data_IF_088321411865
#
_entry.id   IF_088321411865
#
_cell.length_a   1.000
_cell.length_b   1.000
_cell.length_c   1.000
_cell.angle_alpha   90.00
_cell.angle_beta   90.00
_cell.angle_gamma   90.00
#
_symmetry.space_group_name_H-M   'P 1'
#
loop_
_entity.id
_entity.type
_entity.pdbx_description
1 polymer ?
#
# COMPACT_ATOMS: atom_id res chain seq x y z
N UNK A 1 -8.32 -4.63 -47.26
CA UNK A 1 -8.14 -5.85 -46.58
C UNK A 1 -7.99 -5.47 -44.67
N UNK A 2 -9.42 -6.24 -44.11
CA UNK A 2 -9.40 -6.60 -42.93
C UNK A 2 -8.64 -6.98 -42.04
N UNK A 3 -7.72 -6.00 -41.46
CA UNK A 3 -6.54 -6.50 -40.00
C UNK A 3 -6.96 -7.75 -39.22
N UNK A 4 -6.28 -8.35 -39.11
CA UNK A 4 -6.51 -9.66 -38.11
C UNK A 4 -7.00 -9.46 -37.00
N UNK A 5 -7.60 -9.50 -36.19
CA UNK A 5 -7.72 -8.97 -34.99
C UNK A 5 -6.83 -8.98 -33.58
N UNK A 6 -6.52 -10.09 -34.21
CA UNK A 6 -4.88 -10.45 -33.61
C UNK A 6 -3.96 -9.81 -33.55
N UNK A 7 -3.44 -9.09 -34.75
CA UNK A 7 -2.69 -8.22 -34.96
C UNK A 7 -3.09 -7.08 -34.54
N UNK A 8 -4.19 -6.62 -34.35
CA UNK A 8 -4.83 -5.12 -34.12
C UNK A 8 -4.90 -5.39 -32.57
N UNK A 9 -4.76 -6.66 -31.98
CA UNK A 9 -4.60 -6.49 -30.58
C UNK A 9 -3.33 -6.38 -30.11
N UNK A 10 -2.59 -7.14 -30.62
CA UNK A 10 -0.82 -7.18 -31.01
C UNK A 10 -0.23 -6.10 -30.47
N UNK A 11 -0.66 -4.90 -31.90
CA UNK A 11 -0.17 -3.52 -31.97
C UNK A 11 -0.69 -2.84 -30.90
N UNK A 12 -2.26 -2.80 -30.22
CA UNK A 12 -2.74 -2.41 -29.33
C UNK A 12 -1.66 -2.33 -28.11
N UNK A 13 -1.29 -3.61 -27.62
CA UNK A 13 -0.71 -3.93 -26.47
C UNK A 13 0.43 -3.13 -26.53
N UNK A 14 1.41 -3.41 -28.11
CA UNK A 14 2.64 -2.57 -27.94
C UNK A 14 2.06 -1.28 -27.62
N UNK A 15 1.57 -0.18 -28.29
CA UNK A 15 1.13 0.82 -27.98
C UNK A 15 1.55 1.05 -27.01
N UNK A 16 0.28 0.74 -25.86
CA UNK A 16 -0.04 0.51 -24.47
C UNK A 16 1.89 0.42 -23.77
N UNK A 17 2.13 -0.75 -24.06
CA UNK A 17 3.84 -0.76 -23.40
C UNK A 17 4.57 0.12 -23.61
N UNK A 18 4.81 0.99 -25.07
CA UNK A 18 5.44 2.24 -25.45
C UNK A 18 4.94 3.52 -24.85
N UNK A 19 3.95 3.53 -24.62
CA UNK A 19 3.33 4.59 -23.85
C UNK A 19 3.13 4.97 -22.60
N UNK A 20 3.29 3.89 -21.43
CA UNK A 20 3.50 3.30 -20.41
C UNK A 20 4.87 3.06 -20.11
N UNK A 21 5.60 3.38 -20.98
CA UNK A 21 7.51 3.06 -20.95
C UNK A 21 7.89 4.72 -21.19
N UNK A 22 7.20 5.67 -21.23
CA UNK A 22 7.72 7.30 -20.81
C UNK A 22 7.56 7.41 -19.52
N UNK A 23 6.82 7.02 -18.84
CA UNK A 23 6.67 7.23 -17.65
C UNK A 23 7.67 6.25 -16.46
N UNK A 24 7.95 5.30 -16.66
CA UNK A 24 8.22 4.01 -16.09
C UNK A 24 9.93 4.27 -16.62
N UNK A 25 10.57 4.39 -15.15
CA UNK A 25 11.84 4.47 -15.17
C UNK A 25 12.83 3.57 -14.39
N UNK A 26 13.58 3.56 -14.80
CA UNK A 26 14.81 2.53 -14.28
C UNK A 26 15.56 2.90 -12.45
N UNK A 27 15.22 2.31 -11.47
CA UNK A 27 15.64 3.04 -10.23
C UNK A 27 16.86 1.85 -10.37
N UNK A 28 18.07 2.76 -9.80
CA UNK A 28 19.41 2.24 -9.13
C UNK A 28 19.59 2.44 -7.82
N UNK A 29 18.68 1.71 -6.39
CA UNK A 29 18.93 2.16 -5.65
C UNK A 29 19.44 0.82 -4.48
N UNK A 30 20.15 0.17 -5.26
CA UNK A 30 20.38 -1.09 -4.51
C UNK A 30 21.37 -1.65 -5.29
N UNK A 31 22.28 -2.45 -4.00
CA UNK A 31 23.80 -3.33 -4.79
C UNK A 31 23.16 -3.88 -5.67
N UNK A 32 22.68 -4.95 -5.83
CA UNK A 32 22.11 -6.08 -6.66
C UNK A 32 22.11 -5.76 -8.40
N UNK A 33 21.06 -5.69 -8.79
CA UNK A 33 20.51 -5.12 -10.31
C UNK A 33 19.37 -4.09 -9.74
N UNK A 34 19.23 -3.01 -10.82
CA UNK A 34 18.40 -1.93 -10.58
C UNK A 34 16.79 -2.87 -10.24
N UNK A 35 16.01 -1.98 -9.92
CA UNK A 35 14.26 -2.28 -10.55
C UNK A 35 14.20 -1.26 -11.44
N UNK A 36 12.39 -1.31 -10.78
CA UNK A 36 11.60 -0.46 -11.94
C UNK A 36 11.01 0.90 -10.88
N UNK A 37 10.32 1.91 -11.54
CA UNK A 37 9.55 2.96 -10.58
C UNK A 37 8.85 3.75 -11.68
N UNK A 38 7.60 4.37 -11.05
CA UNK A 38 6.84 4.95 -12.28
C UNK A 38 6.86 6.77 -11.69
N UNK A 39 7.09 7.19 -12.51
CA UNK A 39 6.77 9.22 -12.70
C UNK A 39 5.53 9.24 -12.28
N UNK A 40 4.90 9.64 -10.75
CA UNK A 40 3.74 9.91 -10.32
C UNK A 40 3.88 11.71 -10.32
N UNK A 41 4.59 11.94 -10.59
CA UNK A 41 4.94 13.53 -10.81
C UNK A 41 6.49 14.17 -11.33
N UNK A 42 6.41 15.18 -12.17
CA UNK A 42 7.48 15.82 -12.52
C UNK A 42 8.54 15.54 -12.49
N UNK A 43 8.82 15.65 -10.42
CA UNK A 43 10.31 15.51 -10.26
C UNK A 43 9.92 14.52 -8.83
N UNK A 44 8.99 13.07 -8.84
CA UNK A 44 8.68 12.04 -8.11
C UNK A 44 8.62 11.04 -8.52
N UNK A 45 9.45 9.89 -8.18
CA UNK A 45 9.56 8.66 -8.97
C UNK A 45 8.62 7.86 -7.45
N UNK A 46 8.00 6.90 -7.97
CA UNK A 46 7.36 6.04 -6.92
C UNK A 46 7.62 4.46 -7.64
N UNK A 47 8.31 4.11 -6.60
CA UNK A 47 8.94 2.80 -6.65
C UNK A 47 8.33 1.44 -5.16
N UNK A 48 8.69 0.36 -5.38
CA UNK A 48 8.77 -0.44 -4.47
C UNK A 48 9.57 0.09 -3.16
N UNK A 49 9.25 -0.12 -1.93
CA UNK A 49 10.17 0.10 -0.66
C UNK A 49 11.65 -0.97 -0.62
N UNK A 50 10.87 -2.03 -0.93
CA UNK A 50 12.53 -3.35 -1.09
C UNK A 50 13.25 -3.15 -1.66
N UNK A 51 12.92 -2.40 -2.86
CA UNK A 51 14.33 -2.41 -3.51
C UNK A 51 15.00 -0.83 -3.63
N UNK A 52 15.05 -0.38 -2.42
CA UNK A 52 15.24 1.33 -2.14
C UNK A 52 16.23 0.85 -0.79
N UNK A 53 17.48 0.34 -1.03
CA UNK A 53 18.53 -0.06 -0.11
C UNK A 53 19.30 1.11 0.28
N UNK A 54 19.40 2.37 -0.22
CA UNK A 54 20.21 4.17 -0.22
C UNK A 54 19.26 4.92 -0.27
N UNK A 55 19.36 5.58 0.97
CA UNK A 55 18.56 7.01 0.47
C UNK A 55 18.88 8.30 -0.17
N UNK A 56 19.94 8.15 -0.40
CA UNK A 56 20.71 9.77 -0.99
C UNK A 56 21.44 8.64 -2.48
N UNK A 57 21.96 9.71 -3.31
CA UNK A 57 22.56 9.11 -4.42
C UNK A 57 22.03 8.28 -5.48
N UNK A 58 21.05 7.93 -5.60
CA UNK A 58 19.69 7.26 -6.00
C UNK A 58 19.79 7.26 -7.92
N UNK A 59 20.47 6.57 -8.60
CA UNK A 59 20.53 6.50 -9.81
C UNK A 59 19.13 6.31 -10.53
N UNK A 60 18.45 7.40 -11.40
CA UNK A 60 17.50 7.08 -11.88
C UNK A 60 17.84 7.35 -13.53
N UNK A 61 16.78 6.52 -14.07
CA UNK A 61 17.42 6.65 -15.96
C UNK A 61 15.90 6.85 -16.35
N UNK A 62 15.30 8.08 -16.88
CA UNK A 62 13.81 8.54 -17.45
C UNK A 62 13.74 7.28 -18.57
N UNK A 63 12.25 7.29 -18.73
CA UNK A 63 11.99 6.80 -20.46
C UNK A 63 12.85 7.15 -21.65
N UNK A 64 13.43 8.18 -21.91
CA UNK A 64 14.35 8.95 -23.18
C UNK A 64 15.85 8.66 -22.57
N UNK A 65 15.96 7.97 -21.60
CA UNK A 65 17.47 7.61 -21.47
C UNK A 65 17.90 8.44 -20.72
N UNK A 66 17.79 9.58 -20.02
CA UNK A 66 17.80 10.63 -19.21
C UNK A 66 18.55 10.17 -18.04
N UNK A 67 19.68 10.81 -17.39
CA UNK A 67 20.57 9.47 -16.21
C UNK A 67 20.00 11.08 -15.29
N UNK A 68 19.33 11.12 -13.76
CA UNK A 68 18.96 12.20 -13.36
C UNK A 68 19.50 11.35 -11.47
N UNK A 69 19.71 12.38 -10.46
CA UNK A 69 19.70 11.65 -9.19
C UNK A 69 18.80 12.19 -8.49
N UNK A 70 18.49 11.35 -7.40
CA UNK A 70 17.34 10.76 -6.61
C UNK A 70 17.78 10.89 -5.48
N UNK A 71 16.82 11.40 -4.35
CA UNK A 71 16.96 10.97 -2.88
C UNK A 71 15.50 10.67 -2.38
N UNK A 72 16.03 9.68 -1.49
CA UNK A 72 14.33 9.66 -0.88
C UNK A 72 14.08 10.26 -0.18
N UNK A 73 12.39 10.50 -0.93
CA UNK A 73 11.42 11.45 -0.09
C UNK A 73 10.63 10.77 1.35
N UNK A 74 10.79 9.55 0.69
CA UNK A 74 9.56 9.26 2.09
C UNK A 74 9.20 7.52 1.82
N UNK A 75 9.13 6.88 2.54
CA UNK A 75 8.64 5.34 2.53
C UNK A 75 7.77 4.59 3.64
N UNK A 76 7.49 3.57 3.16
CA UNK A 76 6.15 2.90 4.16
C UNK A 76 7.02 1.22 3.84
N UNK A 77 6.99 0.54 4.50
CA UNK A 77 7.35 -0.51 4.27
C UNK A 77 5.89 -1.35 4.54
N UNK A 78 5.27 -0.60 5.42
CA UNK A 78 3.61 -1.42 5.44
C UNK A 78 3.35 -1.55 4.24
N UNK A 79 3.21 -1.00 3.19
CA UNK A 79 2.52 -0.59 1.84
C UNK A 79 3.62 -0.91 0.68
N UNK A 80 4.99 -1.43 1.22
CA UNK A 80 6.07 -1.89 0.34
C UNK A 80 6.16 -0.37 -0.73
N UNK A 81 5.86 0.96 -0.39
CA UNK A 81 6.05 1.46 -1.87
C UNK A 81 7.04 3.16 -0.77
N UNK A 82 7.78 3.48 -1.76
CA UNK A 82 8.97 4.38 -1.99
C UNK A 82 8.73 5.43 -2.67
N UNK A 83 8.82 6.63 -1.82
CA UNK A 83 8.88 7.63 -2.80
C UNK A 83 10.19 8.23 -3.37
N UNK A 84 11.25 9.00 -4.55
CA UNK A 84 11.94 9.01 -4.47
C UNK A 84 11.66 10.87 -5.12
N UNK A 85 12.59 11.52 -4.62
CA UNK A 85 12.76 13.28 -4.75
C UNK A 85 13.63 12.99 -6.02
N UNK A 86 13.20 13.56 -7.19
CA UNK A 86 14.53 13.80 -8.64
C UNK A 86 15.24 15.38 -8.22
N UNK A 87 16.48 15.37 -8.61
CA UNK A 87 16.95 16.84 -8.59
C UNK A 87 16.36 17.64 -9.45
N UNK A 88 16.05 17.35 -10.06
CA UNK A 88 14.98 18.12 -11.93
C UNK A 88 13.62 17.56 -12.12
N UNK A 89 12.68 18.36 -12.55
CA UNK A 89 11.79 18.22 -12.74
C UNK A 89 11.05 17.73 -14.31
N UNK A 90 11.71 16.71 -14.93
CA UNK A 90 12.27 15.95 -16.29
C UNK A 90 11.01 14.61 -16.42
N UNK A 91 11.19 13.88 -15.60
CA UNK A 91 10.14 12.97 -15.61
C UNK A 91 8.51 12.78 -16.24
N UNK A 92 7.83 11.84 -17.26
CA UNK A 92 7.15 12.27 -18.01
C UNK A 92 5.98 11.38 -16.84
N UNK A 93 4.83 12.31 -16.33
CA UNK A 93 4.06 11.47 -15.23
C UNK A 93 3.10 10.65 -15.84
N UNK A 94 2.75 9.52 -14.92
CA UNK A 94 1.84 8.34 -15.31
C UNK A 94 0.52 8.61 -15.43
N UNK A 95 -0.27 8.31 -16.78
CA UNK A 95 -1.72 8.71 -16.32
C UNK A 95 -2.55 7.54 -15.95
N UNK A 96 -3.21 7.88 -14.92
CA UNK A 96 -3.83 6.67 -14.16
C UNK A 96 -4.98 6.47 -14.54
N UNK A 97 -5.50 4.90 -14.91
CA UNK A 97 -6.92 4.69 -15.35
C UNK A 97 -7.92 5.37 -14.57
N UNK A 98 -9.11 5.62 -15.29
CA UNK A 98 -10.10 6.10 -14.76
C UNK A 98 -11.11 5.31 -14.08
N UNK A 99 -11.17 4.28 -14.70
CA UNK A 99 -11.91 2.76 -13.73
C UNK A 99 -11.18 2.02 -13.58
N UNK A 100 -11.33 1.75 -12.50
CA UNK A 100 -10.61 0.50 -11.50
C UNK A 100 -10.49 -0.85 -12.40
N UNK A 101 -9.69 -1.66 -12.40
CA UNK A 101 -9.14 -3.05 -13.00
C UNK A 101 -10.36 -3.90 -12.45
N UNK A 102 -10.98 -4.99 -13.85
CA UNK A 102 -11.81 -5.95 -13.50
C UNK A 102 -11.49 -7.22 -13.63
N UNK A 103 -11.62 -8.50 -13.49
CA UNK A 103 -11.34 -9.31 -13.25
C UNK A 103 -11.76 -10.25 -14.71
N UNK A 104 -10.84 -10.65 -15.48
CA UNK A 104 -10.75 -11.15 -16.83
C UNK A 104 -10.30 -10.32 -17.61
N UNK A 105 -10.22 -8.81 -17.43
CA UNK A 105 -9.46 -8.01 -18.29
C UNK A 105 -7.70 -8.34 -18.40
N UNK A 106 -7.25 -8.18 -19.97
CA UNK A 106 -6.19 -7.84 -20.33
C UNK A 106 -5.42 -7.14 -19.65
N UNK A 107 -4.26 -7.48 -19.17
CA UNK A 107 -3.28 -6.39 -18.34
C UNK A 107 -1.66 -6.41 -19.34
N UNK A 108 -0.68 -5.53 -18.99
CA UNK A 108 1.01 -5.90 -19.60
C UNK A 108 1.05 -5.21 -17.95
N UNK A 109 2.08 -6.29 -17.28
CA UNK A 109 3.14 -5.40 -16.35
C UNK A 109 4.10 -4.64 -16.99
N UNK A 110 4.67 -4.10 -16.96
CA UNK A 110 5.90 -3.01 -17.51
C UNK A 110 6.92 -2.71 -16.44
N UNK A 111 8.23 -3.17 -16.41
CA UNK A 111 9.19 -2.87 -16.12
C UNK A 111 10.31 -2.07 -16.64
N UNK A 112 11.46 -1.34 -16.52
CA UNK A 112 12.98 -0.99 -16.77
C UNK A 112 13.85 -1.97 -16.16
N UNK A 113 14.40 -2.84 -16.07
CA UNK A 113 15.33 -3.50 -15.17
C UNK A 113 16.86 -3.09 -15.94
N UNK A 114 16.67 -2.55 -17.19
CA UNK A 114 18.14 -2.26 -17.50
C UNK A 114 17.75 -0.98 -18.25
N UNK A 115 19.13 -0.63 -18.80
CA UNK A 115 19.63 0.51 -20.09
C UNK A 115 18.38 -0.04 -21.06
N UNK A 116 18.54 -0.87 -21.62
CA UNK A 116 18.31 -1.56 -22.48
C UNK A 116 17.06 -1.01 -23.18
N UNK A 117 16.21 -1.04 -22.32
CA UNK A 117 14.54 -0.37 -22.07
C UNK A 117 13.82 -1.02 -21.17
N UNK A 118 12.53 -0.97 -21.94
CA UNK A 118 11.45 -1.46 -20.93
C UNK A 118 11.11 -3.11 -21.07
N UNK A 119 10.81 -3.57 -20.47
CA UNK A 119 10.14 -5.30 -20.72
C UNK A 119 8.68 -5.36 -20.15
N UNK A 120 8.34 -6.53 -20.58
CA UNK A 120 6.78 -6.24 -20.67
C UNK A 120 6.45 -8.11 -20.23
N UNK A 121 5.43 -8.36 -19.73
CA UNK A 121 4.83 -9.17 -19.42
C UNK A 121 2.91 -9.12 -19.57
N UNK A 122 2.43 -10.05 -20.47
CA UNK A 122 1.28 -9.89 -20.63
C UNK A 122 0.23 -11.40 -19.85
N UNK A 123 -0.76 -10.68 -19.14
CA UNK A 123 -1.68 -11.59 -18.51
C UNK A 123 -2.95 -11.08 -18.39
N UNK A 124 -3.74 -11.28 -17.63
CA UNK A 124 -5.35 -11.32 -17.32
C UNK A 124 -5.10 -10.89 -15.62
N UNK A 125 -5.96 -10.41 -15.37
CA UNK A 125 -6.40 -9.61 -13.63
C UNK A 125 -7.28 -11.44 -13.31
N UNK A 126 -7.22 -11.57 -12.50
CA UNK A 126 -7.34 -12.62 -11.77
C UNK A 126 -8.39 -13.03 -10.75
N UNK A 127 -7.90 -12.15 -9.75
CA UNK A 127 -8.52 -11.36 -8.65
C UNK A 127 -8.48 -10.32 -8.42
N UNK A 128 -9.49 -9.83 -7.48
CA UNK A 128 -9.16 -8.49 -6.69
C UNK A 128 -9.53 -8.18 -5.69
N UNK A 129 -8.78 -8.63 -4.55
CA UNK A 129 -8.81 -8.97 -3.09
C UNK A 129 -8.98 -7.59 -2.40
N UNK A 130 -9.13 -7.54 -0.71
CA UNK A 130 -8.87 -7.00 0.30
C UNK A 130 -10.07 -7.31 1.45
N UNK A 131 -9.80 -6.41 2.28
CA UNK A 131 -8.39 -5.88 3.02
C UNK A 131 -7.04 -6.83 3.36
N UNK A 132 -5.86 -6.87 3.29
CA UNK A 132 -5.01 -7.89 3.43
C UNK A 132 -3.63 -7.40 4.45
N UNK A 133 -3.88 -7.83 5.57
CA UNK A 133 -2.20 -7.69 6.22
C UNK A 133 -1.10 -7.70 5.58
N UNK A 134 0.41 -7.11 5.41
CA UNK A 134 1.61 -7.10 5.25
C UNK A 134 2.21 -8.18 6.07
N UNK A 135 2.82 -8.63 5.13
CA UNK A 135 4.39 -9.07 6.65
C UNK A 135 4.87 -8.15 7.11
N UNK A 136 5.02 -7.02 6.79
CA UNK A 136 5.60 -5.83 7.60
C UNK A 136 4.62 -5.03 8.51
N UNK A 137 3.80 -5.40 8.89
CA UNK A 137 3.03 -5.11 9.53
C UNK A 137 2.04 -3.33 8.90
N UNK A 138 1.80 -3.37 7.90
CA UNK A 138 0.88 -2.48 7.06
C UNK A 138 -0.47 -3.37 6.74
N UNK A 139 -1.57 -2.33 6.17
CA UNK A 139 -2.57 -3.47 5.86
C UNK A 139 -2.49 -2.69 4.17
N UNK A 140 -3.22 -3.60 3.36
CA UNK A 140 -3.55 -3.48 2.01
C UNK A 140 -5.25 -3.45 2.14
N UNK A 141 -6.00 -2.18 1.73
CA UNK A 141 -7.26 -2.29 1.50
C UNK A 141 -7.89 -3.32 0.31
N UNK A 142 -7.06 -3.19 -0.52
CA UNK A 142 -7.47 -3.76 -1.75
C UNK A 142 -6.11 -4.06 -2.41
N UNK A 143 -5.80 -5.30 -2.98
CA UNK A 143 -4.93 -5.57 -4.09
C UNK A 143 -5.59 -6.42 -5.42
N UNK A 144 -4.66 -6.17 -6.61
CA UNK A 144 -5.02 -6.68 -7.81
C UNK A 144 -3.79 -8.13 -7.82
N UNK A 145 -4.33 -9.23 -8.66
CA UNK A 145 -4.02 -10.33 -8.64
C UNK A 145 -3.93 -10.56 -10.17
N UNK A 146 -2.50 -11.15 -10.57
CA UNK A 146 -2.60 -11.47 -12.01
C UNK A 146 -1.98 -12.51 -12.53
N UNK A 147 -1.83 -13.31 -13.65
CA UNK A 147 -0.91 -14.16 -13.97
C UNK A 147 0.34 -13.91 -15.42
N UNK A 148 0.63 -12.13 -14.90
CA UNK A 148 1.42 -12.08 -15.27
C UNK A 148 2.82 -12.60 -14.85
N UNK A 149 3.57 -12.73 -15.87
CA UNK A 149 5.57 -13.06 -14.96
C UNK A 149 5.85 -11.81 -14.43
N UNK A 150 6.15 -11.73 -13.67
CA UNK A 150 7.04 -10.75 -12.70
C UNK A 150 8.69 -10.78 -12.91
N UNK A 151 9.47 -10.57 -13.70
CA UNK A 151 10.62 -10.82 -13.43
C UNK A 151 11.79 -9.89 -13.01
N UNK A 152 12.72 -10.31 -12.75
CA UNK A 152 13.54 -9.79 -11.88
C UNK A 152 13.81 -8.20 -12.11
N UNK A 153 13.31 -7.18 -11.18
CA UNK A 153 13.20 -6.12 -11.29
C UNK A 153 12.41 -4.93 -12.11
N UNK A 154 11.03 -5.96 -11.89
CA UNK A 154 9.51 -5.34 -12.15
C UNK A 154 9.00 -4.66 -11.16
N UNK A 155 9.28 -5.51 -10.22
CA UNK A 155 8.74 -4.31 -9.02
C UNK A 155 9.02 -2.67 -9.00
N UNK A 156 8.01 -1.93 -8.50
CA UNK A 156 7.96 -0.39 -8.27
C UNK A 156 7.40 0.10 -10.05
N UNK A 157 7.65 -0.91 -10.77
CA UNK A 157 6.86 -1.07 -12.19
C UNK A 157 5.18 -0.78 -12.46
N UNK A 158 4.82 -0.41 -12.98
CA UNK A 158 3.22 -0.63 -13.39
C UNK A 158 2.61 -1.75 -13.78
N UNK A 159 1.08 -1.98 -13.40
CA UNK A 159 0.54 -2.73 -14.24
C UNK A 159 -0.65 -1.61 -15.22
N UNK A 160 -0.62 -2.34 -16.44
CA UNK A 160 -1.22 -1.24 -17.27
C UNK A 160 -2.60 -1.94 -17.70
N UNK A 161 -3.31 -1.29 -18.36
CA UNK A 161 -4.55 -1.71 -19.40
C UNK A 161 -3.94 -1.62 -20.91
N UNK A 162 -5.03 -1.66 -21.98
CA UNK A 162 -4.51 -1.50 -23.25
C UNK A 162 -4.19 -0.49 -23.82
N UNK A 163 -4.72 0.47 -22.94
CA UNK A 163 -4.65 2.14 -23.27
C UNK A 163 -3.36 2.59 -22.92
N UNK A 164 -2.68 1.99 -22.04
CA UNK A 164 -1.13 2.36 -21.33
C UNK A 164 -1.52 2.78 -20.41
N UNK A 165 -2.65 3.20 -19.66
CA UNK A 165 -3.27 3.57 -18.44
C UNK A 165 -2.66 2.49 -16.94
N UNK A 166 -2.22 3.03 -16.02
CA UNK A 166 -1.57 2.44 -15.02
C UNK A 166 -3.03 1.99 -14.20
N UNK A 167 -3.42 1.16 -13.82
CA UNK A 167 -4.28 0.36 -12.75
C UNK A 167 -3.52 -0.11 -11.38
N UNK A 168 -2.14 -0.31 -11.45
CA UNK A 168 -1.29 0.13 -9.65
C UNK A 168 0.14 -0.52 -9.94
N UNK A 169 0.59 -0.68 -8.91
CA UNK A 169 2.29 -0.49 -8.79
C UNK A 169 2.24 -2.10 -8.60
N UNK A 170 2.99 -2.65 -9.52
CA UNK A 170 3.60 -4.53 -9.26
C UNK A 170 4.74 -4.66 -8.39
N UNK A 171 4.68 -5.20 -7.26
CA UNK A 171 5.33 -6.07 -5.73
C UNK A 171 5.65 -7.41 -5.93
N UNK A 172 6.81 -7.56 -5.24
CA UNK A 172 6.69 -8.79 -5.21
C UNK A 172 7.08 -9.16 -3.60
N UNK A 173 6.86 -7.94 -2.85
CA UNK A 173 7.25 -7.66 -1.23
C UNK A 173 6.46 -8.48 -0.46
N UNK A 174 4.85 -8.99 -0.68
CA UNK A 174 4.49 -9.58 0.29
C UNK A 174 4.62 -10.94 0.07
N UNK A 175 5.47 -11.89 -0.29
CA UNK A 175 5.54 -13.41 0.26
C UNK A 175 5.46 -14.48 -0.90
N UNK A 176 5.27 -15.13 -0.54
CA UNK A 176 4.64 -16.61 -0.80
C UNK A 176 3.64 -16.93 -2.45
N UNK A 177 3.22 -15.69 -2.28
CA UNK A 177 1.78 -15.66 -3.34
C UNK A 177 1.46 -15.12 -4.67
N UNK A 178 2.76 -15.02 -5.48
CA UNK A 178 3.35 -14.12 -6.42
C UNK A 178 3.33 -13.01 -6.45
N UNK A 179 3.74 -12.00 -7.23
CA UNK A 179 3.34 -10.79 -7.29
C UNK A 179 2.48 -10.52 -7.23
N UNK A 180 2.00 -9.40 -6.64
CA UNK A 180 0.70 -8.54 -6.51
C UNK A 180 0.86 -7.23 -7.16
N UNK A 181 -0.47 -6.41 -7.26
CA UNK A 181 -0.12 -5.15 -7.46
C UNK A 181 -0.60 -3.97 -6.79
N UNK A 182 -0.56 -3.61 -6.33
CA UNK A 182 -1.34 -2.15 -5.36
C UNK A 182 -2.33 -1.50 -5.98
N UNK A 183 -3.37 -1.33 -6.12
CA UNK A 183 -3.75 -0.61 -7.00
C UNK A 183 -3.62 1.00 -7.12
N UNK A 184 -3.71 1.65 -8.33
CA UNK A 184 -3.21 3.35 -8.57
C UNK A 184 -3.81 4.08 -7.63
N UNK A 185 -4.83 4.04 -7.17
CA UNK A 185 -5.86 5.13 -6.40
C UNK A 185 -5.54 5.02 -4.53
N UNK A 186 -4.99 3.74 -4.80
CA UNK A 186 -4.84 3.32 -3.06
C UNK A 186 -2.60 3.78 -2.94
N UNK A 187 -2.23 3.74 -4.19
CA UNK A 187 -0.76 3.99 -4.27
C UNK A 187 -0.50 5.38 -4.15
N UNK A 188 -1.36 5.89 -5.16
CA UNK A 188 -0.89 7.57 -5.65
C UNK A 188 -1.41 7.65 -4.15
N UNK A 189 -2.31 7.29 -3.13
CA UNK A 189 -2.83 8.42 -2.24
C UNK A 189 -1.10 8.11 -0.98
N UNK A 190 -1.26 6.68 -0.76
CA UNK A 190 0.27 6.68 -0.05
C UNK A 190 1.41 7.45 -0.42
N UNK A 191 1.76 7.80 -1.92
CA UNK A 191 2.73 8.79 -2.62
C UNK A 191 2.82 9.97 -1.93
N UNK A 192 1.50 10.65 -2.50
CA UNK A 192 1.01 12.03 -1.80
C UNK A 192 1.83 12.19 -0.54
N UNK A 193 1.26 11.13 0.65
CA UNK A 193 1.66 11.19 2.03
C UNK A 193 3.16 11.24 1.92
N UNK A 194 3.76 10.43 1.42
CA UNK A 194 5.19 10.02 1.97
C UNK A 194 5.38 11.18 1.26
N UNK A 195 5.51 11.92 0.20
CA UNK A 195 6.18 12.96 -0.54
C UNK A 195 5.95 14.30 0.14
N UNK A 196 5.35 14.66 1.19
CA UNK A 196 4.69 15.20 1.88
C UNK A 196 5.15 15.36 3.29
N UNK A 197 5.04 13.71 3.92
CA UNK A 197 5.59 13.87 5.50
C UNK A 197 6.78 12.94 5.59
N UNK A 198 7.26 11.85 4.66
CA UNK A 198 8.34 11.15 4.83
C UNK A 198 7.69 9.73 4.99
N UNK A 199 6.81 9.88 5.56
CA UNK A 199 6.34 8.17 6.28
C UNK A 199 4.95 8.48 6.61
N UNK A 200 4.28 7.01 6.93
CA UNK A 200 2.83 6.90 6.76
C UNK A 200 2.65 6.44 8.80
N UNK A 201 2.47 7.53 9.43
CA UNK A 201 2.02 7.50 10.93
C UNK A 201 1.29 6.62 10.95
N UNK A 202 1.39 5.48 11.55
CA UNK A 202 0.78 4.09 12.15
C UNK A 202 0.89 4.61 13.78
N UNK A 203 -0.58 4.10 14.32
CA UNK A 203 -0.88 4.39 15.55
C UNK A 203 -1.08 3.23 16.25
N UNK A 204 -0.08 2.92 17.84
CA UNK A 204 0.22 1.80 18.54
C UNK A 204 -0.55 2.41 19.84
N UNK A 205 -1.23 0.97 20.17
CA UNK A 205 -1.63 1.31 21.96
C UNK A 205 -1.15 0.33 22.68
N UNK A 206 0.16 -0.83 22.11
CA UNK A 206 1.08 -1.31 22.99
C UNK A 206 -0.04 -2.78 23.79
N UNK A 207 -1.07 -3.14 23.03
CA UNK A 207 -1.97 -3.80 23.50
C UNK A 207 -1.79 -5.29 23.09
N UNK A 208 -1.54 -6.69 23.40
CA UNK A 208 -2.12 -8.12 22.88
C UNK A 208 -3.69 -8.30 23.10
N UNK A 209 -4.17 -8.84 22.23
CA UNK A 209 -5.86 -8.54 22.05
C UNK A 209 -6.19 -10.03 21.37
N UNK A 210 -6.89 -11.10 21.37
CA UNK A 210 -8.36 -12.14 20.56
C UNK A 210 -9.35 -11.45 20.62
N UNK A 211 -9.95 -11.65 18.91
CA UNK A 211 -11.17 -11.14 19.24
C UNK A 211 -12.16 -12.44 19.73
N UNK A 212 -13.33 -12.07 20.44
CA UNK A 212 -13.65 -12.52 21.15
C UNK A 212 -15.17 -12.32 21.14
N UNK A 213 -16.18 -13.26 20.92
CA UNK A 213 -17.81 -13.01 21.09
C UNK A 213 -17.71 -12.09 22.31
N UNK A 214 -18.83 -11.01 22.22
CA UNK A 214 -19.12 -10.14 23.45
C UNK A 214 -20.61 -10.86 24.04
N UNK A 215 -20.48 -11.33 25.33
CA UNK A 215 -21.59 -11.61 26.11
C UNK A 215 -22.64 -10.84 25.72
N UNK A 216 -24.02 -11.60 26.10
CA UNK A 216 -25.65 -11.01 25.66
C UNK A 216 -25.60 -9.76 26.82
N UNK A 217 -25.27 -10.04 28.02
CA UNK A 217 -25.20 -8.59 28.84
C UNK A 217 -24.22 -6.94 28.54
N UNK A 218 -23.34 -7.87 27.68
CA UNK A 218 -22.38 -6.61 27.29
C UNK A 218 -22.54 -6.21 25.62
N UNK A 219 -23.47 -6.60 25.03
CA UNK A 219 -23.80 -6.42 24.10
C UNK A 219 -25.08 -5.33 24.46
N UNK A 220 -25.63 -5.89 25.43
CA UNK A 220 -26.87 -4.66 26.05
C UNK A 220 -26.49 -3.41 26.19
N UNK A 221 -25.22 -3.30 26.72
CA UNK A 221 -24.72 -2.10 26.70
C UNK A 221 -24.22 -1.32 25.79
N UNK A 222 -24.35 -1.77 24.57
CA UNK A 222 -23.86 -1.25 22.96
C UNK A 222 -25.29 -0.73 22.80
N UNK A 223 -25.17 0.60 21.90
CA UNK A 223 -26.46 1.19 21.29
C UNK A 223 -26.18 0.87 19.59
N UNK A 224 -25.52 -0.04 19.51
CA UNK A 224 -25.48 -0.46 17.95
C UNK A 224 -25.23 -2.43 18.73
N UNK A 225 -25.83 -2.70 17.12
CA UNK A 225 -25.68 -4.09 16.99
C UNK A 225 -24.60 -4.66 16.53
N UNK A 226 -23.49 -5.10 17.70
CA UNK A 226 -22.38 -5.71 17.76
C UNK A 226 -21.91 -6.89 18.11
N UNK A 227 -21.32 -7.63 17.42
CA UNK A 227 -21.36 -9.29 17.89
C UNK A 227 -19.61 -9.75 18.64
N UNK A 228 -18.71 -8.79 17.96
CA UNK A 228 -17.68 -9.53 18.06
C UNK A 228 -16.83 -8.23 18.85
N UNK A 229 -15.63 -8.08 19.53
CA UNK A 229 -14.91 -7.21 19.83
C UNK A 229 -13.32 -7.60 20.73
N UNK A 230 -12.39 -6.94 20.85
CA UNK A 230 -11.01 -7.65 21.14
C UNK A 230 -11.01 -7.36 22.61
N UNK A 231 -10.88 -8.76 23.17
CA UNK A 231 -10.39 -8.71 24.43
C UNK A 231 -8.73 -8.91 24.84
N UNK A 232 -8.29 -7.63 25.28
CA UNK A 232 -7.20 -7.33 25.88
C UNK A 232 -6.32 -8.48 27.00
N UNK A 233 -5.61 -8.90 26.34
CA UNK A 233 -4.96 -10.33 27.05
C UNK A 233 -3.16 -9.61 27.54
N UNK A 234 -2.88 -7.95 27.25
CA UNK A 234 -1.94 -8.24 27.53
C UNK A 234 -1.67 -6.54 27.17
N UNK A 235 -0.72 -5.99 27.77
CA UNK A 235 -0.07 -4.43 27.87
C UNK A 235 1.36 -4.68 27.52
N UNK A 236 1.89 -4.00 26.88
CA UNK A 236 3.52 -3.69 27.01
C UNK A 236 3.58 -2.78 27.76
N UNK A 237 4.84 -2.70 28.47
CA UNK A 237 4.97 -1.93 29.70
C UNK A 237 5.65 -0.09 29.12
N UNK A 238 4.73 0.72 30.18
CA UNK A 238 4.84 1.98 29.41
C UNK A 238 3.86 2.01 28.16
N UNK A 239 3.30 1.04 27.37
CA UNK A 239 2.25 1.40 26.81
C UNK A 239 1.46 2.61 26.60
N UNK A 240 1.38 3.62 25.77
CA UNK A 240 0.18 4.23 25.41
C UNK A 240 -1.59 3.51 25.92
N UNK A 241 -1.73 2.53 26.12
CA UNK A 241 -2.71 1.38 26.29
C UNK A 241 -2.78 1.23 28.23
N UNK A 242 -1.78 1.03 28.68
CA UNK A 242 -1.32 1.58 30.13
C UNK A 242 -1.48 2.51 30.78
N UNK A 243 -0.60 3.63 30.11
CA UNK A 243 -0.74 4.87 30.22
C UNK A 243 -2.18 5.71 30.54
N UNK A 244 -2.85 5.13 29.35
CA UNK A 244 -4.29 5.64 29.26
C UNK A 244 -5.43 5.08 30.11
N UNK A 245 -5.05 4.18 31.01
CA UNK A 245 -5.84 3.15 31.73
C UNK A 245 -6.50 1.86 31.13
N UNK A 246 -5.94 1.53 30.20
CA UNK A 246 -6.69 0.18 29.91
C UNK A 246 -6.25 -0.89 30.79
N UNK A 247 -6.66 -2.13 30.58
CA UNK A 247 -6.75 -2.79 31.78
C UNK A 247 -6.82 -4.15 30.66
N UNK A 248 -6.06 -5.37 31.41
CA UNK A 248 -5.63 -7.10 30.68
C UNK A 248 -7.29 -7.19 30.83
N UNK A 249 -8.06 -7.79 30.36
CA UNK A 249 -10.08 -8.49 30.53
C UNK A 249 -10.33 -7.23 30.28
N UNK A 250 -10.18 -6.24 29.82
CA UNK A 250 -10.73 -5.06 29.16
C UNK A 250 -11.57 -5.80 27.73
N UNK A 251 -12.51 -5.36 27.03
CA UNK A 251 -13.01 -6.07 25.94
C UNK A 251 -13.07 -4.38 24.86
N UNK A 252 -12.23 -4.03 24.16
CA UNK A 252 -12.82 -2.99 23.04
C UNK A 252 -13.32 -3.33 22.39
N UNK A 253 -14.66 -1.99 22.23
CA UNK A 253 -15.95 -2.62 21.21
C UNK A 253 -15.43 -1.40 20.34
N UNK A 254 -14.67 -0.10 20.94
CA UNK A 254 -15.29 0.70 19.52
C UNK A 254 -13.72 1.60 19.64
N UNK A 255 -13.33 2.66 18.65
CA UNK A 255 -12.41 3.63 18.59
C UNK A 255 -13.29 4.80 17.86
N UNK A 256 -13.14 6.29 18.71
CA UNK A 256 -13.94 7.47 18.47
C UNK A 256 -15.12 7.50 17.80
N UNK A 257 -16.05 6.43 18.68
CA UNK A 257 -17.41 6.21 18.17
C UNK A 257 -17.32 5.17 17.35
N UNK A 258 -16.61 4.62 16.32
CA UNK A 258 -16.97 3.76 15.25
C UNK A 258 -16.52 2.20 15.95
N UNK A 259 -17.22 1.19 15.33
CA UNK A 259 -17.15 -0.15 16.04
C UNK A 259 -16.11 -0.80 15.72
N UNK A 260 -15.64 -1.59 16.66
CA UNK A 260 -14.42 -2.56 16.44
C UNK A 260 -14.55 -3.82 16.73
N UNK A 261 -14.87 -4.86 15.53
CA UNK A 261 -14.90 -6.35 15.89
C UNK A 261 -13.69 -7.42 15.87
N UNK A 262 -12.78 -6.49 14.77
CA UNK A 262 -11.41 -7.42 14.30
C UNK A 262 -10.42 -6.25 14.37
N UNK A 263 -8.93 -7.15 14.64
CA UNK A 263 -7.61 -6.45 14.56
C UNK A 263 -7.50 -5.41 13.45
N UNK A 264 -7.99 -5.60 12.01
CA UNK A 264 -8.19 -4.98 11.20
C UNK A 264 -8.96 -3.72 11.03
N UNK A 265 -9.78 -3.33 11.90
CA UNK A 265 -10.43 -2.25 12.16
C UNK A 265 -9.80 -1.28 12.78
N UNK A 266 -9.63 -2.01 14.01
CA UNK A 266 -8.19 -1.43 15.15
C UNK A 266 -7.31 -0.13 14.22
N UNK A 267 -6.59 -1.46 13.32
CA UNK A 267 -5.22 -0.69 12.88
C UNK A 267 -5.68 0.42 11.74
N UNK A 268 -6.89 0.22 11.20
CA UNK A 268 -7.26 1.30 10.15
C UNK A 268 -7.49 2.73 11.29
N UNK A 269 -8.24 2.33 12.12
CA UNK A 269 -8.86 3.68 13.10
C UNK A 269 -7.48 4.10 13.51
N UNK A 270 -6.39 3.42 13.91
CA UNK A 270 -5.53 4.07 14.62
C UNK A 270 -4.24 4.82 13.94
N UNK A 271 -5.00 4.73 12.38
CA UNK A 271 -3.54 4.95 11.88
C UNK A 271 -4.09 6.79 11.16
N UNK A 272 -3.08 7.59 11.03
CA UNK A 272 -3.31 9.18 10.19
C UNK A 272 -3.63 9.95 11.42
N UNK A 273 -4.64 11.07 11.71
CA UNK A 273 -4.47 11.79 12.17
C UNK A 273 -4.87 11.53 13.75
N UNK A 274 -4.98 10.76 14.05
CA UNK A 274 -5.26 9.88 15.58
C UNK A 274 -4.06 10.07 16.19
N UNK A 275 -2.72 9.73 15.43
CA UNK A 275 -1.65 9.69 16.22
C UNK A 275 -1.35 10.56 17.09
N UNK A 276 -1.06 10.52 18.11
CA UNK A 276 -0.40 11.40 19.31
C UNK A 276 -1.98 12.39 19.74
N UNK A 277 -2.82 12.32 19.61
CA UNK A 277 -3.91 12.44 19.95
C UNK A 277 -4.14 11.71 20.85
N UNK A 278 -5.90 12.43 21.90
CA UNK A 278 -6.45 11.21 22.62
C UNK A 278 -7.74 11.28 22.22
N UNK A 279 -7.75 10.25 22.12
CA UNK A 279 -8.51 9.28 21.42
C UNK A 279 -9.60 8.43 22.51
N UNK A 280 -10.76 8.72 22.61
CA UNK A 280 -11.71 7.76 23.10
C UNK A 280 -11.95 6.21 22.68
N UNK A 281 -11.31 5.58 23.13
CA UNK A 281 -11.81 4.10 23.28
C UNK A 281 -13.24 3.62 23.98
N UNK A 282 -14.41 3.21 23.19
CA UNK A 282 -15.05 1.77 24.23
C UNK A 282 -15.01 0.69 24.23
N UNK A 283 -14.83 0.69 25.86
CA UNK A 283 -14.22 -1.11 26.13
C UNK A 283 -15.50 -1.48 26.99
N UNK A 284 -16.03 -2.77 26.96
CA UNK A 284 -16.39 -3.43 28.05
C UNK A 284 -15.37 -3.81 29.38
N UNK A 285 -15.55 -3.57 30.36
CA UNK A 285 -15.12 -3.73 31.70
C UNK A 285 -15.61 -4.16 32.46
N UNK A 286 -15.91 -5.34 32.93
CA UNK A 286 -16.74 -6.30 34.17
C UNK A 286 -18.33 -5.94 33.59
N UNK A 287 -18.44 -6.21 31.82
CA UNK A 287 -19.58 -5.91 31.38
C UNK A 287 -20.27 -4.80 31.35
N UNK A 288 -19.53 -3.90 31.97
CA UNK A 288 -20.15 -2.24 31.99
C UNK A 288 -19.69 -1.33 30.85
N UNK A 289 -19.74 -0.90 29.84
CA UNK A 289 -19.41 0.02 28.77
C UNK A 289 -18.80 1.49 29.17
N UNK A 290 -17.46 1.69 29.56
CA UNK A 290 -16.98 2.58 29.75
C UNK A 290 -16.17 3.30 28.26
N UNK A 291 -15.79 4.88 28.49
CA UNK A 291 -15.40 5.38 27.91
C UNK A 291 -13.46 5.20 28.28
N UNK A 292 -11.95 5.09 27.73
CA UNK A 292 -11.24 5.20 28.17
C UNK A 292 -10.21 6.42 27.27
N UNK A 293 -9.64 7.15 27.48
CA UNK A 293 -9.20 8.34 26.75
C UNK A 293 -7.62 8.13 26.42
N UNK A 294 -7.32 7.47 25.43
CA UNK A 294 -5.77 7.00 25.20
C UNK A 294 -5.05 7.97 24.21
N UNK A 295 -3.90 8.58 24.70
CA UNK A 295 -3.24 8.94 24.11
C UNK A 295 -2.87 8.41 22.62
N UNK A 296 -2.99 8.09 21.49
CA UNK A 296 -2.90 6.93 20.83
C UNK A 296 -0.97 7.26 19.82
N UNK A 297 -0.17 6.35 20.38
CA UNK A 297 1.51 6.77 20.24
C UNK A 297 1.68 5.97 18.97
N UNK A 298 2.81 6.26 18.47
CA UNK A 298 3.55 6.18 17.12
C UNK A 298 4.33 4.98 17.22
N UNK A 299 4.60 4.26 16.09
CA UNK A 299 5.03 3.41 15.71
C UNK A 299 5.99 3.18 14.48
#
# INVERSE_FOLDING_TARGET
>A
MSKNIFTELSDAMASAAEQAGNSTVLVDARRRFPASGIAFAKDMILTADHVVERDEDIKVILGDGTELTARLAGRDPGTDLAVLKLDSASAVPAVVAKTPARVGQFVLAIGRPSKRGIESSFGTVNAIGGPVRTGRGGMLESFIKTDVVSYPGFSGGPLINGEGQVFGINTSGFGSGGAITIPADAAWKVAETLAKHGKIKRGYLGIRSQTVNIPEDGQSQLKRKQENGLLIVGLEAESPAGNGGLMVGDILVGVAGEAIEHHDELFTRLSGDVVGKSTPLDVLRGGRLEVVNVVVGER
#
